data_IF_258911265307
#
_entry.id   IF_258911265307
#
_cell.length_a   1.000
_cell.length_b   1.000
_cell.length_c   1.000
_cell.angle_alpha   90.00
_cell.angle_beta   90.00
_cell.angle_gamma   90.00
#
_symmetry.space_group_name_H-M   'P 1'
#
loop_
_entity.id
_entity.type
_entity.pdbx_description
1 polymer ?
#
# COMPACT_ATOMS: atom_id res chain seq x y z
N UNK A 1 17.02 7.15 -21.39
CA UNK A 1 15.94 6.65 -21.41
C UNK A 1 15.46 5.37 -20.27
N UNK A 2 15.04 5.32 -18.95
CA UNK A 2 14.90 4.12 -18.15
C UNK A 2 14.10 2.92 -18.69
N UNK A 3 15.16 2.01 -18.48
CA UNK A 3 14.14 0.65 -18.67
C UNK A 3 12.59 0.44 -17.83
N UNK A 4 11.48 -0.04 -18.15
CA UNK A 4 10.54 -0.78 -17.82
C UNK A 4 10.72 -1.74 -17.65
N UNK A 5 9.78 -2.09 -16.40
CA UNK A 5 9.60 -3.49 -16.04
C UNK A 5 7.90 -3.31 -15.96
N UNK A 6 7.98 -5.04 -16.79
CA UNK A 6 6.66 -5.01 -16.43
C UNK A 6 5.84 -6.11 -16.37
N UNK A 7 4.71 -5.70 -15.45
CA UNK A 7 4.34 -6.54 -14.51
C UNK A 7 2.86 -7.83 -15.34
N UNK A 8 3.12 -8.84 -15.73
CA UNK A 8 1.89 -9.89 -16.57
C UNK A 8 0.55 -10.26 -15.24
N UNK A 9 -0.61 -10.69 -16.31
CA UNK A 9 -1.39 -11.18 -14.65
C UNK A 9 -0.90 -12.33 -13.73
N UNK A 10 -0.28 -12.89 -14.59
CA UNK A 10 0.44 -14.24 -14.46
C UNK A 10 1.42 -14.13 -13.25
N UNK A 11 2.02 -12.92 -13.03
CA UNK A 11 3.29 -13.07 -12.50
C UNK A 11 2.63 -12.08 -11.29
N UNK A 12 1.45 -11.38 -11.75
CA UNK A 12 0.82 -10.53 -10.44
C UNK A 12 0.00 -11.89 -9.41
N UNK A 13 -0.08 -12.93 -9.98
CA UNK A 13 -0.92 -14.07 -9.16
C UNK A 13 0.04 -14.49 -8.54
N UNK A 14 1.23 -14.61 -9.26
CA UNK A 14 2.32 -15.02 -8.35
C UNK A 14 2.66 -14.40 -7.08
N UNK A 15 3.08 -13.20 -7.36
CA UNK A 15 3.32 -12.07 -6.47
C UNK A 15 1.98 -12.42 -5.65
N UNK A 16 1.00 -12.43 -5.81
CA UNK A 16 -0.03 -11.78 -4.58
C UNK A 16 0.02 -13.53 -3.66
N UNK A 17 0.41 -14.52 -4.33
CA UNK A 17 0.53 -16.06 -3.31
C UNK A 17 1.96 -15.94 -2.56
N UNK A 18 2.67 -15.41 -3.30
CA UNK A 18 4.38 -15.30 -2.40
C UNK A 18 3.55 -14.00 -0.79
N UNK A 19 3.48 -12.93 -0.94
CA UNK A 19 3.15 -11.88 -0.64
C UNK A 19 1.79 -12.46 0.22
N UNK A 20 0.93 -13.42 0.43
CA UNK A 20 -0.24 -13.93 0.57
C UNK A 20 0.45 -15.07 2.24
N UNK A 21 1.68 -16.09 1.54
CA UNK A 21 2.84 -16.53 2.00
C UNK A 21 3.56 -15.98 3.42
N UNK A 22 3.80 -14.66 2.99
CA UNK A 22 4.31 -14.57 3.97
C UNK A 22 4.28 -13.47 5.15
N UNK A 23 2.34 -13.12 4.82
CA UNK A 23 1.61 -12.40 5.75
C UNK A 23 1.64 -13.58 7.00
N UNK A 24 1.22 -14.28 5.89
CA UNK A 24 0.34 -15.59 7.22
C UNK A 24 1.32 -16.46 7.67
N UNK A 25 2.66 -16.79 7.48
CA UNK A 25 3.69 -16.74 8.28
C UNK A 25 4.31 -15.77 9.18
N UNK A 26 3.84 -14.36 9.28
CA UNK A 26 4.28 -13.57 10.51
C UNK A 26 3.33 -13.47 11.17
N UNK A 27 3.24 -13.07 12.67
CA UNK A 27 2.21 -12.93 13.68
C UNK A 27 1.01 -11.67 13.64
N UNK A 28 1.08 -11.22 11.85
CA UNK A 28 0.44 -10.30 11.61
C UNK A 28 -0.80 -11.02 10.90
N UNK A 29 -1.74 -10.48 11.36
CA UNK A 29 -3.54 -11.14 11.20
C UNK A 29 -4.40 -9.54 11.06
N UNK A 30 -4.70 -9.48 9.82
CA UNK A 30 -5.19 -8.44 9.62
C UNK A 30 -6.45 -8.56 9.76
N UNK A 31 -7.36 -7.54 10.30
CA UNK A 31 -9.21 -7.63 10.21
C UNK A 31 -9.14 -6.99 8.98
N UNK A 32 -8.52 -5.86 8.59
CA UNK A 32 -9.06 -4.87 7.50
C UNK A 32 -7.92 -4.54 6.58
N UNK A 33 -8.25 -4.56 5.33
CA UNK A 33 -7.81 -4.43 3.83
C UNK A 33 -7.44 -3.04 3.67
N UNK A 34 -6.67 -2.38 3.83
CA UNK A 34 -6.75 -1.23 2.61
C UNK A 34 -6.05 -0.24 1.73
N UNK A 35 -6.44 -0.48 0.81
CA UNK A 35 -5.68 -0.62 -0.43
C UNK A 35 -5.78 1.48 -0.67
N UNK A 36 -4.26 1.64 -1.23
CA UNK A 36 -4.34 2.93 -1.85
C UNK A 36 -4.57 3.63 -3.38
N UNK A 37 -5.81 4.04 -3.53
CA UNK A 37 -6.37 4.55 -4.90
C UNK A 37 -4.81 5.04 -5.40
N UNK A 38 -4.81 4.58 -6.97
CA UNK A 38 -5.59 3.77 -7.09
C UNK A 38 -5.07 2.47 -7.85
N UNK A 39 -3.69 2.57 -7.35
CA UNK A 39 -2.44 1.40 -7.96
C UNK A 39 -2.34 0.11 -7.01
N UNK A 40 -3.16 0.40 -5.58
CA UNK A 40 -3.31 -0.47 -4.28
C UNK A 40 -4.24 -1.51 -4.51
N UNK A 41 -5.55 -1.09 -5.50
CA UNK A 41 -6.66 -1.81 -5.49
C UNK A 41 -6.80 -2.96 -6.31
N UNK A 42 -6.16 -3.35 -7.28
CA UNK A 42 -5.49 -5.07 -7.83
C UNK A 42 -5.12 -5.61 -6.55
N UNK A 43 -3.62 -5.09 -6.10
CA UNK A 43 -3.26 -5.96 -5.02
C UNK A 43 -4.10 -5.94 -3.23
N UNK A 44 -4.74 -5.10 -3.24
CA UNK A 44 -5.44 -4.83 -1.59
C UNK A 44 -6.75 -6.14 -1.78
N UNK A 45 -7.52 -5.55 -3.18
CA UNK A 45 -8.69 -7.15 -3.32
C UNK A 45 -8.11 -8.29 -3.56
N UNK A 46 -7.08 -8.90 -4.05
CA UNK A 46 -6.26 -9.81 -4.28
C UNK A 46 -6.15 -10.57 -2.92
N UNK A 47 -5.16 -9.39 -1.76
CA UNK A 47 -4.50 -10.24 -0.77
C UNK A 47 -5.99 -10.27 0.39
N UNK A 48 -7.24 -9.84 0.12
CA UNK A 48 -8.68 -9.27 0.66
C UNK A 48 -8.71 -10.90 0.76
N UNK A 49 -8.99 -11.39 -0.66
CA UNK A 49 -9.54 -12.84 -0.91
C UNK A 49 -8.27 -13.58 -0.30
N UNK A 50 -6.85 -13.83 -0.63
CA UNK A 50 -6.22 -14.45 -0.31
C UNK A 50 -5.91 -14.79 1.19
N UNK A 51 -5.85 -13.92 2.11
CA UNK A 51 -6.15 -13.80 3.55
C UNK A 51 -7.66 -14.22 4.19
N UNK A 52 -8.36 -13.95 3.18
CA UNK A 52 -9.61 -14.36 3.88
C UNK A 52 -10.37 -12.90 4.45
N UNK A 53 -9.41 -11.85 4.25
CA UNK A 53 -10.07 -11.03 5.00
C UNK A 53 -11.10 -10.04 4.10
N UNK A 54 -12.70 -9.62 4.77
CA UNK A 54 -13.40 -8.72 4.03
C UNK A 54 -13.74 -7.57 4.09
N UNK A 55 -13.19 -7.25 5.30
CA UNK A 55 -13.55 -5.81 5.51
C UNK A 55 -12.06 -5.22 4.86
N UNK A 56 -12.67 -4.30 3.73
CA UNK A 56 -11.85 -3.48 2.49
C UNK A 56 -12.12 -2.03 2.69
N UNK A 57 -11.29 -1.35 2.58
CA UNK A 57 -11.28 -0.13 2.51
C UNK A 57 -10.33 0.70 1.56
N UNK A 58 -10.47 1.91 1.07
CA UNK A 58 -9.52 2.37 0.32
C UNK A 58 -9.70 4.14 0.83
N UNK A 59 -8.50 4.44 0.52
CA UNK A 59 -8.01 6.16 0.29
C UNK A 59 -7.65 6.52 -1.03
N UNK A 60 -7.40 7.63 -1.47
CA UNK A 60 -7.18 8.32 -2.20
C UNK A 60 -5.85 9.32 -1.93
N UNK A 61 -4.72 9.53 -2.43
CA UNK A 61 -3.69 9.84 -2.03
C UNK A 61 -3.22 10.83 -3.39
N UNK A 62 -3.03 12.34 -3.48
CA UNK A 62 -2.67 12.37 -4.88
C UNK A 62 -1.01 13.84 -4.73
N UNK A 63 -0.45 13.69 -5.19
CA UNK A 63 0.44 14.46 -5.12
C UNK A 63 0.25 16.10 -5.66
N UNK A 64 0.31 16.99 -4.85
CA UNK A 64 -0.01 18.43 -4.69
C UNK A 64 0.77 19.37 -5.45
N UNK A 65 1.27 20.14 -6.37
CA UNK A 65 1.79 20.92 -6.92
C UNK A 65 1.30 22.64 -6.48
N UNK A 66 1.26 22.92 -5.30
CA UNK A 66 0.74 24.64 -5.78
C UNK A 66 1.30 25.15 -6.58
N UNK A 67 0.52 26.37 -6.73
CA UNK A 67 1.27 27.27 -7.64
C UNK A 67 2.65 28.38 -7.06
N UNK A 68 3.03 28.27 -5.44
CA UNK A 68 3.80 28.54 -4.50
C UNK A 68 4.77 27.48 -4.32
N UNK A 69 4.26 26.03 -4.49
CA UNK A 69 5.20 25.40 -4.14
C UNK A 69 6.22 24.70 -4.87
N UNK A 70 7.08 24.75 -4.09
CA UNK A 70 8.63 24.09 -5.06
C UNK A 70 8.82 22.81 -5.02
N UNK A 71 7.91 21.31 -4.21
CA UNK A 71 8.22 20.58 -3.81
C UNK A 71 6.41 19.98 -4.15
N UNK A 72 6.15 18.73 -4.84
CA UNK A 72 5.41 17.99 -4.76
C UNK A 72 4.86 17.46 -3.40
N UNK A 73 3.54 17.63 -2.53
CA UNK A 73 2.92 17.58 -1.85
C UNK A 73 2.07 16.11 -2.00
N UNK A 74 1.78 14.90 -1.09
CA UNK A 74 0.90 14.29 -1.14
C UNK A 74 -0.16 14.38 0.11
N UNK A 75 -1.30 14.56 -0.77
CA UNK A 75 -2.39 15.00 0.06
C UNK A 75 -3.65 13.81 0.29
N UNK A 76 -4.05 13.65 1.29
CA UNK A 76 -5.32 12.99 1.24
C UNK A 76 -6.55 13.43 0.43
N UNK A 77 -7.27 12.63 0.13
CA UNK A 77 -8.43 13.43 -0.52
C UNK A 77 -9.78 12.04 -0.54
N UNK A 78 -10.94 13.06 -0.42
CA UNK A 78 -12.12 12.46 0.25
C UNK A 78 -12.49 11.11 -1.33
N UNK A 79 -13.58 10.06 -0.99
CA UNK A 79 -13.56 10.18 0.27
C UNK A 79 -12.77 9.37 1.23
N UNK A 80 -12.28 9.50 2.91
CA UNK A 80 -11.99 8.95 3.75
C UNK A 80 -12.37 8.09 4.56
N UNK A 81 -11.64 6.59 4.76
CA UNK A 81 -12.82 5.48 5.77
C UNK A 81 -13.08 6.73 7.42
N UNK A 82 -14.04 6.10 7.62
CA UNK A 82 -14.62 6.84 8.82
C UNK A 82 -13.09 6.39 10.10
N UNK A 83 -12.96 6.73 11.18
CA UNK A 83 -11.95 6.42 11.90
C UNK A 83 -12.24 6.00 13.05
N UNK A 84 -13.92 5.62 13.16
CA UNK A 84 -14.65 4.47 14.19
C UNK A 84 -14.43 3.39 13.65
N UNK A 85 -14.27 3.26 12.17
CA UNK A 85 -14.58 1.94 11.11
C UNK A 85 -12.92 1.07 11.56
N UNK A 86 -12.12 1.46 11.53
CA UNK A 86 -10.33 1.59 11.56
C UNK A 86 -10.25 1.53 12.41
N UNK A 87 -10.57 2.00 13.97
CA UNK A 87 -10.29 2.53 15.45
C UNK A 87 -9.94 0.91 16.23
N UNK A 88 -9.02 0.99 16.44
CA UNK A 88 -8.25 -0.60 17.19
C UNK A 88 -7.90 -1.49 16.42
N UNK A 89 -8.29 -1.54 14.96
CA UNK A 89 -8.30 -2.47 13.81
C UNK A 89 -6.78 -2.72 13.34
N UNK A 90 -6.42 -4.04 13.35
CA UNK A 90 -5.12 -4.16 12.85
C UNK A 90 -5.26 -3.97 11.07
N UNK A 91 -4.36 -3.46 10.39
CA UNK A 91 -4.96 -2.91 9.04
C UNK A 91 -3.61 -3.44 8.10
N UNK A 92 -4.02 -3.95 7.15
CA UNK A 92 -3.31 -4.33 6.44
C UNK A 92 -2.87 -3.16 4.74
N UNK A 93 -2.18 -2.53 5.00
CA UNK A 93 -2.32 -1.25 4.22
C UNK A 93 -1.54 -1.58 2.12
N UNK A 94 -2.04 -1.71 1.44
CA UNK A 94 -1.79 -2.07 0.31
C UNK A 94 -1.76 -1.33 -0.94
N UNK A 95 -0.24 -1.27 -1.76
CA UNK A 95 -0.28 -0.37 -2.88
C UNK A 95 0.47 -1.24 -3.87
N UNK A 96 0.81 -0.49 -5.01
CA UNK A 96 1.78 -1.30 -6.26
C UNK A 96 2.86 -1.06 -5.89
N UNK A 97 3.69 0.15 -5.89
CA UNK A 97 4.44 0.34 -5.50
C UNK A 97 5.33 1.37 -4.78
N UNK A 98 5.83 1.27 -3.92
CA UNK A 98 7.01 2.01 -2.72
C UNK A 98 8.11 2.63 -3.79
N UNK A 99 7.81 4.25 -4.27
CA UNK A 99 8.80 4.89 -5.37
C UNK A 99 9.89 5.55 -4.17
N UNK A 100 9.21 7.03 -4.09
CA UNK A 100 9.76 8.19 -3.17
C UNK A 100 9.35 7.23 -1.50
N UNK A 101 8.00 7.01 -1.60
CA UNK A 101 8.04 5.95 0.02
C UNK A 101 6.42 7.39 0.69
N UNK A 102 6.50 8.07 0.37
CA UNK A 102 5.63 9.55 0.56
C UNK A 102 4.67 9.42 1.01
N UNK A 103 3.74 8.47 -0.39
CA UNK A 103 2.70 8.14 -0.34
C UNK A 103 2.38 7.68 0.83
N UNK A 104 3.19 6.14 1.23
CA UNK A 104 2.53 5.02 1.84
C UNK A 104 3.01 5.71 3.55
N UNK A 105 4.09 6.56 3.49
CA UNK A 105 4.54 7.50 4.73
C UNK A 105 2.96 8.44 5.08
N UNK A 106 2.24 8.78 4.39
CA UNK A 106 1.38 10.03 4.79
C UNK A 106 0.20 9.12 5.33
N UNK A 107 0.17 7.58 4.62
CA UNK A 107 -0.76 6.81 5.13
C UNK A 107 -0.83 6.36 6.06
N UNK A 108 0.32 5.60 6.50
CA UNK A 108 1.14 4.98 7.82
C UNK A 108 0.76 5.93 9.18
N UNK A 109 1.32 7.43 8.69
CA UNK A 109 0.89 8.70 9.67
C UNK A 109 -0.59 8.81 9.52
N UNK A 110 -1.50 8.87 9.08
CA UNK A 110 -2.69 9.61 8.95
C UNK A 110 -3.35 8.48 9.89
N UNK A 111 -3.23 7.19 10.04
CA UNK A 111 -3.88 6.34 10.84
C UNK A 111 -3.24 5.71 12.24
N UNK A 112 -1.79 6.34 11.84
CA UNK A 112 -1.01 6.63 13.54
C UNK A 112 -1.95 6.94 15.06
N UNK A 113 -2.45 5.78 15.82
CA UNK A 113 -2.81 6.49 16.73
C UNK A 113 -4.33 5.97 17.18
N UNK A 114 -4.83 5.62 15.36
CA UNK A 114 -6.28 5.40 15.92
C UNK A 114 -6.31 3.78 15.51
N UNK A 115 -5.75 3.08 14.60
CA UNK A 115 -5.43 1.42 14.74
C UNK A 115 -4.67 1.36 15.63
N UNK A 116 -5.01 -0.07 15.70
CA UNK A 116 -3.83 -0.72 16.48
C UNK A 116 -2.65 -1.36 15.92
N UNK A 117 -2.74 -1.75 14.97
CA UNK A 117 -1.10 -1.94 14.30
C UNK A 117 -1.47 -1.66 12.52
N UNK A 118 -0.51 -1.11 11.74
CA UNK A 118 -0.71 -1.34 10.54
C UNK A 118 0.87 -1.72 9.97
N UNK A 119 0.54 -2.69 9.13
CA UNK A 119 1.52 -3.16 8.50
C UNK A 119 1.54 -2.72 6.77
N UNK A 120 2.50 -2.65 5.93
CA UNK A 120 1.98 -2.40 4.45
C UNK A 120 2.87 -3.79 3.55
N UNK A 121 1.74 -3.59 2.33
CA UNK A 121 2.38 -4.68 1.61
C UNK A 121 2.68 -3.83 0.03
N UNK A 122 3.30 -4.43 -0.84
CA UNK A 122 3.82 -3.81 -1.82
C UNK A 122 4.29 -4.44 -2.93
N UNK A 123 3.72 -4.82 -4.42
CA UNK A 123 4.47 -5.53 -5.69
C UNK A 123 5.83 -4.96 -5.64
N UNK A 124 6.45 -3.87 -5.78
CA UNK A 124 7.70 -3.15 -6.15
C UNK A 124 8.33 -2.49 -4.57
N UNK A 125 9.38 -2.35 -4.46
CA UNK A 125 9.97 -1.56 -3.88
C UNK A 125 10.83 -0.61 -4.28
N UNK A 126 11.57 0.88 -4.60
CA UNK A 126 12.40 1.17 -5.03
C UNK A 126 13.68 2.03 -4.16
N UNK A 127 14.88 1.17 -4.33
CA UNK A 127 15.63 1.68 -3.28
C UNK A 127 15.60 3.12 -2.92
N UNK A 128 15.11 3.97 -3.25
CA UNK A 128 15.23 5.71 -3.00
C UNK A 128 14.06 5.34 -1.87
N UNK A 129 13.28 4.80 -1.23
CA UNK A 129 12.09 4.77 -0.70
C UNK A 129 12.10 5.10 0.45
N UNK A 130 11.51 6.13 1.31
CA UNK A 130 11.59 6.57 2.76
C UNK A 130 11.25 5.92 3.45
N UNK A 131 9.94 4.83 3.02
CA UNK A 131 9.44 4.16 4.13
C UNK A 131 9.77 2.36 3.20
N UNK A 132 10.67 1.84 4.41
CA UNK A 132 10.45 0.85 4.06
C UNK A 132 9.21 -0.31 4.38
N UNK A 133 8.70 -0.95 3.07
CA UNK A 133 7.14 -1.57 3.40
C UNK A 133 8.03 -3.37 4.30
N UNK A 134 6.28 -3.49 4.80
CA UNK A 134 6.55 -4.82 5.71
C UNK A 134 6.82 -5.88 4.71
N UNK A 135 6.07 -6.25 3.50
CA UNK A 135 6.06 -7.30 3.11
C UNK A 135 6.32 -6.73 1.19
N UNK A 136 7.44 -6.93 0.77
CA UNK A 136 7.51 -6.55 -0.52
C UNK A 136 7.77 -8.16 -1.47
N UNK A 137 7.36 -7.81 -2.89
CA UNK A 137 7.51 -8.88 -3.47
C UNK A 137 8.69 -8.97 -4.05
N UNK A 138 9.33 -7.65 -5.15
CA UNK A 138 10.42 -7.06 -5.42
C UNK A 138 10.66 -6.03 -5.56
N UNK A 139 12.40 -5.51 -5.61
CA UNK A 139 13.01 -4.17 -5.36
C UNK A 139 13.28 -3.99 -6.96
N UNK A 140 13.13 -2.80 -7.41
CA UNK A 140 13.51 -2.60 -8.58
C UNK A 140 13.53 -1.26 -8.67
N UNK A 141 15.01 -0.76 -9.56
CA UNK A 141 15.17 0.64 -10.14
C UNK A 141 14.49 1.18 -11.11
N UNK A 142 13.77 0.27 -11.65
CA UNK A 142 13.34 0.43 -12.87
C UNK A 142 11.26 1.37 -12.99
N UNK A 143 11.11 1.97 -13.97
CA UNK A 143 9.94 2.30 -13.95
C UNK A 143 8.92 1.34 -14.43
N UNK A 144 7.60 1.38 -13.73
CA UNK A 144 6.92 0.19 -13.70
C UNK A 144 5.37 0.66 -14.94
#
# INVERSE_FOLDING_TARGET
>A
MSEREFLSYAQFGDAVIALAHEIKKSDFQPDIVLSIARGGFFLGAALGYALGVKNSFTMSVEFYTGVDQRLPMPVVLPPIPNKVDLNGATVLIADDVADSGETLRLVMDFWKGTVKEARSAVLYEKPRSVVKPDYVWRSTDKWI
#
